data_IF_210783018819
#
_entry.id   IF_210783018819
#
_cell.length_a   1.000
_cell.length_b   1.000
_cell.length_c   1.000
_cell.angle_alpha   90.00
_cell.angle_beta   90.00
_cell.angle_gamma   90.00
#
_symmetry.space_group_name_H-M   'P 1'
#
loop_
_entity.id
_entity.type
_entity.pdbx_description
1 polymer ?
#
# COMPACT_ATOMS: atom_id res chain seq x y z
N UNK A 1 -5.83 10.12 5.54
CA UNK A 1 -4.83 10.48 4.85
C UNK A 1 -3.77 10.52 5.79
N UNK A 2 -3.60 11.75 6.28
CA UNK A 2 -2.28 12.15 7.20
C UNK A 2 -2.32 11.18 8.57
N UNK A 3 -3.38 10.33 8.84
CA UNK A 3 -2.64 9.23 9.95
C UNK A 3 -2.59 7.70 8.94
N UNK A 4 -3.20 7.56 8.22
CA UNK A 4 -2.30 6.35 6.87
C UNK A 4 -0.94 7.00 6.45
N UNK A 5 -0.23 7.59 6.71
CA UNK A 5 0.68 7.94 6.40
C UNK A 5 1.77 8.12 6.81
N UNK A 6 1.25 8.38 8.62
CA UNK A 6 2.26 8.75 9.72
C UNK A 6 2.04 7.11 10.27
N UNK A 7 0.75 6.27 9.85
CA UNK A 7 1.14 4.37 10.54
C UNK A 7 2.33 3.84 8.97
N UNK A 8 2.00 4.49 8.08
CA UNK A 8 2.92 3.37 7.54
C UNK A 8 4.56 4.03 7.58
N UNK A 9 5.01 5.05 7.94
CA UNK A 9 6.35 5.82 8.48
C UNK A 9 6.54 4.71 9.74
N UNK A 10 5.97 4.61 10.43
CA UNK A 10 6.22 4.15 11.87
C UNK A 10 6.29 2.54 11.78
N UNK A 11 5.56 1.86 10.74
CA UNK A 11 5.81 0.79 10.99
C UNK A 11 6.61 -0.27 9.12
N UNK A 12 7.41 1.57 8.53
CA UNK A 12 8.29 1.03 7.26
C UNK A 12 9.74 -0.04 7.43
N UNK A 13 10.14 0.34 8.64
CA UNK A 13 11.10 -0.81 8.93
C UNK A 13 11.00 -2.08 9.11
N UNK A 14 9.74 -2.81 9.10
CA UNK A 14 9.22 -4.01 8.88
C UNK A 14 8.13 -4.37 7.76
N UNK A 15 8.12 -3.85 7.23
CA UNK A 15 7.26 -3.77 5.39
C UNK A 15 8.06 -3.67 4.99
N UNK A 16 7.82 -4.32 3.04
CA UNK A 16 8.33 -4.28 2.04
C UNK A 16 7.73 -5.75 1.12
N UNK A 17 8.30 -5.34 -0.19
CA UNK A 17 7.55 -6.50 -0.81
C UNK A 17 8.46 -7.70 -1.05
N UNK A 18 9.63 -7.90 -0.14
CA UNK A 18 10.29 -9.44 0.24
C UNK A 18 10.25 -9.85 1.95
N UNK A 19 9.36 -8.48 2.54
CA UNK A 19 9.25 -9.42 4.20
C UNK A 19 7.59 -9.09 4.51
N UNK A 20 6.76 -8.23 4.46
CA UNK A 20 4.96 -7.95 4.80
C UNK A 20 4.70 -7.32 3.74
N UNK A 21 3.43 -7.59 3.25
CA UNK A 21 3.23 -7.40 2.16
C UNK A 21 1.77 -6.29 2.42
N UNK A 22 1.36 -5.42 3.15
CA UNK A 22 0.21 -5.15 3.81
C UNK A 22 -1.28 -5.16 2.54
N UNK A 23 -2.46 -5.59 2.85
CA UNK A 23 -3.53 -5.51 2.14
C UNK A 23 -4.43 -4.65 2.91
N UNK A 24 -5.38 -4.43 2.14
CA UNK A 24 -6.66 -3.79 2.65
C UNK A 24 -7.95 -4.67 3.57
N UNK A 25 -8.55 -3.92 4.40
CA UNK A 25 -9.25 -4.59 5.22
C UNK A 25 -10.67 -3.72 5.57
N UNK A 26 -11.30 -4.01 6.29
CA UNK A 26 -12.22 -3.32 6.80
C UNK A 26 -12.42 -1.45 7.37
N UNK A 27 -12.50 -1.34 6.76
CA UNK A 27 -12.21 0.67 6.63
C UNK A 27 -11.03 0.82 6.00
N UNK A 28 -10.53 0.59 5.39
CA UNK A 28 -9.82 0.43 4.26
C UNK A 28 -9.49 0.36 2.72
N UNK A 29 -9.10 0.87 1.72
CA UNK A 29 -9.65 0.40 0.47
C UNK A 29 -8.29 1.05 -0.48
N UNK A 30 -8.21 0.87 -1.67
CA UNK A 30 -7.64 1.18 -2.51
C UNK A 30 -6.94 2.27 -2.11
N UNK A 31 -7.52 3.64 -1.88
CA UNK A 31 -6.78 4.95 -1.77
C UNK A 31 -6.21 4.67 -0.28
N UNK A 32 -6.43 4.13 0.42
CA UNK A 32 -5.67 3.64 1.74
C UNK A 32 -4.48 3.50 1.33
N UNK A 33 -4.29 1.99 0.44
CA UNK A 33 -2.95 1.10 -0.03
C UNK A 33 -2.62 2.56 -0.66
N UNK A 34 -2.83 3.15 -1.89
CA UNK A 34 -2.27 4.08 -2.55
C UNK A 34 -1.21 5.52 -1.54
N UNK A 35 -1.76 5.33 -0.49
CA UNK A 35 -1.48 6.32 0.48
C UNK A 35 -0.31 5.49 1.30
N UNK A 36 -0.50 4.57 1.26
CA UNK A 36 0.99 3.79 2.22
C UNK A 36 1.67 3.48 1.27
N UNK A 37 1.89 3.09 -0.29
CA UNK A 37 2.81 2.75 -1.40
C UNK A 37 3.43 4.01 -1.42
N UNK A 38 2.72 5.36 -1.82
CA UNK A 38 3.17 6.68 -1.75
C UNK A 38 4.37 7.18 -0.71
N UNK A 39 3.42 6.90 0.59
CA UNK A 39 4.79 7.11 1.73
C UNK A 39 6.00 6.60 1.83
N UNK A 40 5.73 4.74 1.36
CA UNK A 40 6.88 4.01 1.82
C UNK A 40 7.89 4.26 0.31
N UNK A 41 7.17 4.47 -0.68
CA UNK A 41 8.05 4.48 -1.58
C UNK A 41 8.73 6.29 -1.39
N UNK A 42 8.21 7.22 -0.99
CA UNK A 42 9.17 8.40 -0.94
C UNK A 42 10.16 8.39 0.21
N UNK A 43 10.17 7.35 1.14
CA UNK A 43 11.02 7.21 2.41
C UNK A 43 12.07 6.21 1.42
N UNK A 44 12.11 5.36 0.75
CA UNK A 44 12.82 4.38 -0.01
C UNK A 44 13.49 5.45 -1.53
N UNK A 45 13.04 6.53 -1.68
CA UNK A 45 13.52 7.56 -2.46
C UNK A 45 13.37 6.56 -3.87
N UNK A 46 12.77 5.80 -4.58
CA UNK A 46 12.27 5.28 -5.44
C UNK A 46 10.96 4.77 -5.80
N UNK A 47 10.24 4.29 -6.57
CA UNK A 47 8.54 3.63 -6.54
C UNK A 47 8.88 2.06 -6.36
N UNK A 48 8.06 2.06 -5.10
CA UNK A 48 7.85 0.28 -4.83
C UNK A 48 6.41 0.08 -4.77
N UNK A 49 6.19 -0.02 -6.40
CA UNK A 49 4.35 -0.38 -5.79
C UNK A 49 4.20 -2.12 -5.46
N UNK A 50 4.90 -2.83 -5.29
CA UNK A 50 5.32 -4.25 -4.55
C UNK A 50 4.59 -4.08 -3.46
N UNK A 51 4.93 -2.87 -2.56
CA UNK A 51 5.09 -2.57 -0.76
C UNK A 51 3.48 -3.33 -0.62
N UNK A 52 2.44 -2.79 -1.04
CA UNK A 52 0.82 -3.20 -0.80
C UNK A 52 0.20 -3.82 -2.13
N UNK A 53 -0.70 -4.72 -1.33
CA UNK A 53 -1.82 -5.50 -2.26
C UNK A 53 -3.19 -4.32 -2.35
N UNK A 54 -4.08 -4.69 -3.41
CA UNK A 54 -5.37 -3.91 -3.47
C UNK A 54 -4.57 -2.38 -3.55
N UNK A 55 -4.36 -2.03 -4.37
CA UNK A 55 -4.05 -0.62 -5.15
C UNK A 55 -4.93 -0.28 -5.85
N UNK A 56 -5.33 1.08 -6.55
CA UNK A 56 -5.99 0.89 -7.69
C UNK A 56 -5.32 0.71 -9.25
N UNK A 57 -6.08 0.09 -10.12
CA UNK A 57 -5.35 -0.27 -10.95
C UNK A 57 -4.03 0.82 -11.49
N UNK A 58 -4.22 2.03 -11.59
CA UNK A 58 -3.59 3.12 -12.18
C UNK A 58 -2.14 3.00 -10.84
N UNK A 59 -1.82 2.41 -10.35
CA UNK A 59 -0.60 2.00 -9.26
C UNK A 59 -0.52 0.87 -9.13
N UNK A 60 -0.63 0.12 -9.92
CA UNK A 60 -0.22 -1.72 -10.36
C UNK A 60 -0.84 -2.68 -9.27
N UNK A 61 -2.98 -1.90 -9.58
CA UNK A 61 -3.72 -2.94 -8.63
C UNK A 61 -4.21 -4.09 -10.02
N UNK A 62 -4.52 -5.38 -9.30
CA UNK A 62 -5.36 -6.49 -10.79
C UNK A 62 -6.76 -5.92 -10.70
N UNK A 63 -7.19 -5.65 -11.80
CA UNK A 63 -8.32 -6.25 -12.54
C UNK A 63 -9.01 -7.08 -11.76
N UNK A 64 -10.13 -7.21 -11.49
CA UNK A 64 -10.70 -8.50 -10.88
C UNK A 64 -10.67 -8.55 -9.49
N UNK A 65 -9.98 -7.62 -8.48
CA UNK A 65 -10.19 -7.69 -6.88
C UNK A 65 -11.33 -7.42 -6.40
N UNK A 66 -11.95 -6.57 -6.97
CA UNK A 66 -13.19 -5.90 -6.59
C UNK A 66 -14.31 -7.25 -6.22
N UNK A 67 -14.66 -8.16 -7.21
CA UNK A 67 -14.88 -9.71 -7.72
C UNK A 67 -14.40 -11.27 -6.90
N UNK A 68 -13.30 -10.77 -6.22
CA UNK A 68 -12.10 -12.01 -6.26
C UNK A 68 -13.07 -11.98 -4.46
N UNK A 69 -13.78 -12.87 -4.14
CA UNK A 69 -13.62 -13.40 -2.73
C UNK A 69 -13.66 -14.32 -2.16
#
# INVERSE_FOLDING_TARGET
ERLTRRYAIEIAPIIGPEMDIPAPDVYTDSQTMAWIMDTYSMQKGYSVPGVVTGKPISLGGSEGRGEAT
#
